data_IF_304454855123
#
_entry.id   IF_304454855123
#
_cell.length_a   1.000
_cell.length_b   1.000
_cell.length_c   1.000
_cell.angle_alpha   90.00
_cell.angle_beta   90.00
_cell.angle_gamma   90.00
#
_symmetry.space_group_name_H-M   'P 1'
#
loop_
_entity.id
_entity.type
_entity.pdbx_description
1 polymer ?
#
# COMPACT_ATOMS: atom_id res chain seq x y z
N UNK A 1 -20.94 -23.47 -8.47
CA UNK A 1 -20.25 -23.63 -7.08
C UNK A 1 -19.58 -21.59 -6.95
N UNK A 2 -19.84 -21.44 -6.34
CA UNK A 2 -18.78 -19.74 -5.79
C UNK A 2 -17.84 -20.11 -5.52
N UNK A 3 -16.82 -19.28 -5.28
CA UNK A 3 -15.28 -19.03 -4.71
C UNK A 3 -15.18 -18.40 -3.56
N UNK A 4 -14.72 -18.82 -1.89
CA UNK A 4 -14.58 -17.67 -1.41
C UNK A 4 -13.68 -16.20 -1.77
N UNK A 5 -13.95 -15.33 -1.46
CA UNK A 5 -13.20 -14.21 -1.52
C UNK A 5 -13.21 -13.27 -0.44
N UNK A 6 -11.95 -13.53 0.31
CA UNK A 6 -11.86 -12.79 1.76
C UNK A 6 -10.54 -11.64 1.19
N UNK A 7 -10.14 -11.41 0.56
CA UNK A 7 -8.67 -10.42 0.60
C UNK A 7 -8.82 -9.22 -0.30
N UNK A 8 -7.94 -8.35 -0.37
CA UNK A 8 -8.68 -6.93 -1.10
C UNK A 8 -6.97 -6.55 -1.89
N UNK A 9 -7.31 -6.05 -3.11
CA UNK A 9 -6.42 -5.24 -3.54
C UNK A 9 -5.91 -4.28 -3.64
N UNK A 10 -5.25 -3.31 -2.90
CA UNK A 10 -4.68 -1.86 -2.72
C UNK A 10 -4.40 -1.68 -4.20
N UNK A 11 -4.99 -0.45 -4.35
CA UNK A 11 -3.83 0.22 -5.61
C UNK A 11 -3.40 1.94 -4.33
N UNK A 12 -2.36 2.13 -4.80
CA UNK A 12 -1.72 3.48 -3.54
C UNK A 12 -1.46 4.18 -4.38
N UNK A 13 -1.87 5.20 -4.93
CA UNK A 13 -1.34 6.47 -5.58
C UNK A 13 -0.58 7.54 -4.82
N UNK A 14 0.57 7.80 -5.07
CA UNK A 14 1.91 8.78 -4.41
C UNK A 14 2.08 9.88 -5.37
N UNK A 15 1.19 9.93 -6.39
CA UNK A 15 1.24 11.33 -7.27
C UNK A 15 1.38 12.32 -6.35
N UNK A 16 2.12 13.24 -6.42
CA UNK A 16 2.19 14.57 -5.67
C UNK A 16 2.40 14.07 -3.88
N UNK A 17 2.80 13.00 -3.42
CA UNK A 17 3.49 12.99 -2.02
C UNK A 17 4.70 13.76 -2.09
N UNK A 18 4.63 14.70 -0.80
CA UNK A 18 5.24 15.68 -0.48
C UNK A 18 5.70 16.04 0.35
N UNK A 19 6.95 17.39 1.21
CA UNK A 19 6.95 17.35 2.72
C UNK A 19 5.73 17.33 3.53
N UNK A 20 4.34 18.26 3.13
CA UNK A 20 3.69 18.60 3.49
C UNK A 20 2.65 17.16 4.78
N UNK A 21 2.98 16.15 3.73
CA UNK A 21 2.79 14.67 3.96
C UNK A 21 3.21 14.48 5.08
N UNK A 22 4.47 14.49 5.81
CA UNK A 22 5.57 14.30 6.66
C UNK A 22 5.22 15.09 7.81
N UNK A 23 4.24 15.85 8.31
CA UNK A 23 3.76 16.84 9.15
C UNK A 23 3.55 15.39 10.44
N UNK A 24 3.99 15.68 11.03
CA UNK A 24 4.42 14.55 12.52
C UNK A 24 3.32 14.26 12.75
N UNK A 25 1.86 15.37 13.10
CA UNK A 25 0.66 15.22 13.86
C UNK A 25 0.29 13.74 12.65
N UNK A 26 -0.03 14.01 11.63
CA UNK A 26 -0.13 13.83 9.96
C UNK A 26 0.19 11.77 9.76
N UNK A 27 1.30 11.88 10.53
CA UNK A 27 1.94 10.39 10.80
C UNK A 27 1.60 10.08 11.87
N UNK A 28 1.48 10.62 13.04
CA UNK A 28 0.80 9.66 13.79
C UNK A 28 -0.20 9.46 13.95
N UNK A 29 -1.38 10.00 13.35
CA UNK A 29 -3.00 9.59 12.91
C UNK A 29 -2.63 8.33 12.01
N UNK A 30 -2.12 8.65 11.20
CA UNK A 30 -2.29 7.39 10.04
C UNK A 30 -1.24 6.49 10.35
N UNK A 31 0.03 6.48 11.44
CA UNK A 31 0.33 4.98 12.21
C UNK A 31 -0.53 4.30 13.20
N UNK A 32 -1.69 5.41 14.07
CA UNK A 32 -2.78 4.95 14.56
C UNK A 32 -3.27 4.03 13.80
N UNK A 33 -3.90 4.48 12.65
CA UNK A 33 -4.68 3.96 11.64
C UNK A 33 -4.25 2.86 11.12
N UNK A 34 -3.12 2.45 10.44
CA UNK A 34 -2.27 1.35 10.25
C UNK A 34 -2.31 0.56 11.24
N UNK A 35 -1.72 0.50 12.88
CA UNK A 35 -1.67 -0.28 13.84
C UNK A 35 -3.31 -0.95 13.89
N UNK A 36 -4.62 0.17 14.07
CA UNK A 36 -5.85 -0.34 14.10
C UNK A 36 -6.00 -1.71 12.89
N UNK A 37 -5.88 -0.92 11.69
CA UNK A 37 -5.92 -2.20 10.08
C UNK A 37 -5.24 -3.32 10.68
N UNK A 38 -3.64 -3.21 11.26
CA UNK A 38 -3.35 -4.68 11.51
C UNK A 38 -4.09 -4.97 12.75
N UNK A 39 -3.81 -4.95 13.73
CA UNK A 39 -4.25 -5.48 14.89
C UNK A 39 -6.19 -6.29 14.56
N UNK A 40 -6.86 -5.09 13.50
CA UNK A 40 -8.30 -5.74 13.74
C UNK A 40 -8.72 -6.48 12.33
N UNK A 41 -7.94 -6.71 11.33
CA UNK A 41 -8.09 -7.22 9.91
C UNK A 41 -6.65 -8.02 9.35
N UNK A 42 -6.26 -8.48 10.39
CA UNK A 42 -5.22 -9.52 9.83
C UNK A 42 -5.46 -10.36 8.89
N UNK A 43 -4.68 -11.04 7.25
CA UNK A 43 -4.51 -11.38 6.36
C UNK A 43 -5.03 -11.16 6.02
N UNK A 44 -6.48 -9.68 5.69
CA UNK A 44 -7.01 -9.14 4.77
C UNK A 44 -6.13 -8.25 3.92
N UNK A 45 -5.05 -8.09 3.38
CA UNK A 45 -4.19 -7.57 2.27
C UNK A 45 -4.09 -8.83 1.55
N UNK A 46 -4.45 -8.67 0.74
CA UNK A 46 -3.93 -9.84 -0.97
C UNK A 46 -2.57 -8.98 -1.23
N UNK A 47 -2.24 -7.75 -1.85
CA UNK A 47 -1.11 -6.71 -1.96
C UNK A 47 -1.52 -5.53 -2.21
N UNK A 48 -0.78 -4.81 -2.08
CA UNK A 48 -0.74 -3.25 -2.19
C UNK A 48 0.18 -2.96 -3.03
N UNK A 49 -0.37 -2.05 -4.44
CA UNK A 49 0.29 -1.61 -5.30
C UNK A 49 0.71 -0.45 -5.25
N UNK A 50 1.76 0.54 -4.79
CA UNK A 50 2.47 1.95 -4.66
C UNK A 50 2.63 1.59 -6.48
N UNK A 51 1.93 3.32 -6.89
CA UNK A 51 2.23 3.88 -8.50
C UNK A 51 2.18 4.85 -8.35
N UNK A 52 3.30 5.61 -8.86
CA UNK A 52 3.98 7.27 -9.23
C UNK A 52 4.15 7.75 -7.58
N UNK A 53 4.84 6.37 -7.23
CA UNK A 53 5.61 6.88 -6.14
C UNK A 53 7.21 7.85 -6.73
N UNK A 54 7.32 9.13 -5.68
CA UNK A 54 8.45 10.33 -6.02
C UNK A 54 9.43 9.90 -5.30
N UNK A 55 10.92 10.67 -5.33
CA UNK A 55 11.88 10.37 -4.84
C UNK A 55 11.92 10.41 -2.89
N UNK A 56 10.79 11.29 -2.80
CA UNK A 56 10.60 10.96 -1.36
C UNK A 56 9.90 9.74 -1.08
N UNK A 57 9.32 9.14 -1.42
CA UNK A 57 8.38 7.96 -1.12
C UNK A 57 9.27 6.88 -0.01
N UNK A 58 10.65 6.58 0.07
CA UNK A 58 11.50 5.87 0.67
C UNK A 58 11.39 6.67 1.80
N UNK A 59 11.59 8.27 2.20
CA UNK A 59 11.63 8.52 3.47
C UNK A 59 10.18 8.35 3.93
N UNK A 60 9.32 8.50 3.51
CA UNK A 60 7.75 8.51 3.88
C UNK A 60 7.09 7.17 4.28
N UNK A 61 8.08 6.09 3.51
CA UNK A 61 8.16 4.99 3.94
C UNK A 61 8.09 4.39 5.26
N UNK A 62 9.82 4.74 5.42
CA UNK A 62 10.55 4.48 6.28
C UNK A 62 9.66 4.83 7.67
N UNK A 63 8.90 6.12 7.83
CA UNK A 63 8.21 6.72 8.77
C UNK A 63 6.99 5.90 9.29
N UNK A 64 6.48 5.11 8.05
CA UNK A 64 5.55 4.32 9.05
C UNK A 64 5.53 2.58 8.99
N UNK A 65 6.82 2.45 8.34
CA UNK A 65 6.82 0.90 9.00
C UNK A 65 6.86 0.37 9.72
N UNK A 66 7.23 1.12 11.01
CA UNK A 66 7.18 0.80 12.31
C UNK A 66 5.59 -0.04 12.34
N UNK A 67 5.14 0.83 11.82
CA UNK A 67 3.28 0.33 12.56
C UNK A 67 2.55 -0.82 11.09
N UNK A 68 4.10 -1.40 10.47
CA UNK A 68 3.13 -2.41 9.12
C UNK A 68 3.79 -3.39 9.86
N UNK A 69 2.93 -5.36 9.57
CA UNK A 69 3.28 -5.76 9.68
C UNK A 69 4.47 -6.72 8.97
N UNK A 70 5.53 -8.23 9.24
CA UNK A 70 6.33 -8.47 8.20
C UNK A 70 5.47 -8.81 6.84
N UNK A 71 3.87 -9.70 7.42
CA UNK A 71 3.25 -10.52 6.31
C UNK A 71 2.85 -8.29 5.37
N UNK A 72 2.12 -8.01 5.46
CA UNK A 72 2.47 -6.28 5.11
C UNK A 72 2.98 -6.40 4.16
N UNK A 73 4.46 -6.02 5.08
CA UNK A 73 5.55 -5.53 4.03
C UNK A 73 6.07 -6.63 3.02
N UNK A 74 5.59 -7.53 3.08
CA UNK A 74 5.91 -8.45 1.87
C UNK A 74 4.96 -8.14 0.10
N UNK A 75 3.58 -8.01 1.14
CA UNK A 75 2.64 -7.43 0.09
C UNK A 75 2.53 -5.99 -1.06
N UNK A 76 3.64 -5.04 -0.34
CA UNK A 76 3.81 -3.78 -1.10
C UNK A 76 4.43 -4.00 -2.12
N UNK A 77 4.03 -3.71 -3.32
CA UNK A 77 4.87 -3.72 -4.52
C UNK A 77 4.88 -2.13 -4.90
N UNK A 78 6.51 -1.70 -5.02
CA UNK A 78 6.21 -0.74 -5.78
C UNK A 78 6.49 -0.64 -7.68
N UNK A 79 5.56 -0.18 -7.80
CA UNK A 79 5.14 -0.14 -9.24
C UNK A 79 6.02 1.33 -9.83
N UNK A 80 7.23 0.98 -10.36
CA UNK A 80 7.94 2.55 -11.24
C UNK A 80 7.41 2.70 -12.78
N UNK A 81 8.13 3.46 -13.22
CA UNK A 81 7.92 3.82 -14.87
C UNK A 81 6.45 3.75 -15.04
N UNK A 82 6.33 4.09 -16.67
CA UNK A 82 4.98 4.30 -16.99
C UNK A 82 4.48 2.65 -17.30
N UNK A 83 4.80 2.36 -16.60
CA UNK A 83 4.27 0.50 -16.91
C UNK A 83 3.01 -0.08 -16.22
N UNK A 84 2.99 1.03 -14.88
CA UNK A 84 2.28 0.84 -14.06
C UNK A 84 0.83 0.12 -14.17
N UNK A 85 0.32 0.95 -15.43
CA UNK A 85 -1.23 0.74 -15.57
C UNK A 85 -0.92 -0.62 -16.54
N UNK A 86 -0.50 -1.38 -17.03
CA UNK A 86 0.02 -2.23 -17.81
C UNK A 86 0.39 -3.86 -17.22
N UNK A 87 0.83 -3.14 -15.58
CA UNK A 87 1.14 -4.61 -14.57
C UNK A 87 0.01 -4.61 -14.04
N UNK A 88 -0.96 -3.07 -13.48
CA UNK A 88 -2.06 -3.41 -12.93
C UNK A 88 -3.51 -4.37 -13.69
N UNK A 89 -3.41 -3.62 -14.96
CA UNK A 89 -4.37 -4.46 -16.10
C UNK A 89 -3.99 -5.62 -16.11
N UNK A 90 -2.51 -6.49 -16.40
CA UNK A 90 -2.35 -7.71 -16.34
C UNK A 90 -2.86 -8.58 -15.03
N UNK A 91 -2.55 -8.02 -13.76
CA UNK A 91 -3.04 -8.47 -12.30
C UNK A 91 -4.17 -8.92 -12.75
N UNK A 92 -5.21 -7.57 -12.85
CA UNK A 92 -6.32 -7.99 -12.71
C UNK A 92 -7.19 -8.92 -13.73
N UNK A 93 -6.31 -8.74 -14.96
CA UNK A 93 -6.88 -9.57 -16.20
C UNK A 93 -7.03 -11.03 -15.66
N UNK A 94 -5.97 -11.43 -15.24
CA UNK A 94 -5.40 -12.70 -14.61
C UNK A 94 -6.05 -13.47 -13.38
N UNK A 95 -7.58 -12.65 -12.94
CA UNK A 95 -8.12 -13.10 -12.04
C UNK A 95 -9.74 -13.30 -12.20
N UNK A 96 -9.89 -13.11 -13.86
CA UNK A 96 -11.09 -13.71 -14.44
C UNK A 96 -10.64 -14.82 -14.88
#
# INVERSE_FOLDING_TARGET
>A
MGKKVENITLIYDCEGLGLKHLWKPAVEVYGEFLCMVEDNYPETLKRLLVIKAPKLFPVAYNLVKPFLSEDTRKKIMVLGGNTWKVEIFQMCAGEF
#
